data_IF_023873250665
#
_entry.id   IF_023873250665
#
_cell.length_a   1.000
_cell.length_b   1.000
_cell.length_c   1.000
_cell.angle_alpha   90.00
_cell.angle_beta   90.00
_cell.angle_gamma   90.00
#
_symmetry.space_group_name_H-M   'P 1'
#
loop_
_entity.id
_entity.type
_entity.pdbx_description
1 polymer ?
#
# COMPACT_ATOMS: atom_id res chain seq x y z
N UNK A 1 -17.99 -2.83 1.48
CA UNK A 1 -17.38 -2.78 0.47
C UNK A 1 -16.09 -1.19 1.18
N UNK A 2 -14.98 -1.62 0.86
CA UNK A 2 -13.77 -0.80 1.58
C UNK A 2 -14.30 1.04 0.66
N UNK A 3 -14.17 2.01 1.61
CA UNK A 3 -14.73 3.28 0.59
C UNK A 3 -13.30 3.67 0.51
N UNK A 4 -13.46 4.79 -0.56
CA UNK A 4 -11.74 5.39 -1.17
C UNK A 4 -12.17 6.54 -0.30
N UNK A 5 -11.29 7.37 0.26
CA UNK A 5 -11.41 8.59 0.95
C UNK A 5 -11.69 9.89 -0.39
N UNK A 6 -12.44 10.79 0.53
CA UNK A 6 -12.17 11.78 -0.59
C UNK A 6 -12.07 12.94 0.33
N UNK A 7 -11.30 13.83 -0.06
CA UNK A 7 -10.03 13.71 -0.66
C UNK A 7 -8.94 11.81 -0.24
N UNK A 8 -8.64 11.25 -1.12
CA UNK A 8 -7.65 10.35 -0.87
C UNK A 8 -6.21 10.82 -0.37
N UNK A 9 -6.36 10.79 0.94
CA UNK A 9 -5.11 11.25 1.64
C UNK A 9 -5.17 10.22 3.01
N UNK A 10 -4.06 10.03 3.61
CA UNK A 10 -3.51 9.51 5.04
C UNK A 10 -4.22 10.07 6.03
N UNK A 11 -4.96 9.07 6.73
CA UNK A 11 -5.18 10.07 7.67
C UNK A 11 -5.64 8.88 9.48
N UNK A 12 -5.49 9.12 10.45
CA UNK A 12 -5.16 8.44 11.78
C UNK A 12 -5.93 7.09 12.10
N UNK A 13 -7.07 7.22 10.83
CA UNK A 13 -7.21 5.86 11.12
C UNK A 13 -6.59 4.63 10.45
N UNK A 14 -5.82 4.95 10.03
CA UNK A 14 -4.57 3.75 9.27
C UNK A 14 -3.36 4.11 9.73
N UNK A 15 -3.58 4.53 11.11
CA UNK A 15 -2.41 3.89 11.98
C UNK A 15 -1.65 2.94 12.52
N UNK A 16 -0.81 2.27 12.42
CA UNK A 16 -0.32 1.23 12.84
C UNK A 16 0.39 0.98 14.09
N UNK A 17 0.89 2.26 14.71
CA UNK A 17 1.81 2.39 15.71
C UNK A 17 2.87 2.50 15.77
N UNK A 18 3.72 2.23 13.91
CA UNK A 18 4.97 1.97 14.08
C UNK A 18 5.34 3.26 12.58
N UNK A 19 5.77 4.51 13.32
CA UNK A 19 6.39 5.61 12.72
C UNK A 19 6.96 5.44 11.35
N UNK A 20 7.45 4.33 11.24
CA UNK A 20 8.45 4.21 9.91
C UNK A 20 7.19 3.93 9.16
N UNK A 21 6.56 2.76 9.56
CA UNK A 21 5.42 2.52 8.48
C UNK A 21 4.29 3.30 8.21
N UNK A 22 4.02 3.85 8.78
CA UNK A 22 3.28 5.25 9.35
C UNK A 22 3.35 6.05 8.22
N UNK A 23 4.45 6.35 8.37
CA UNK A 23 5.11 7.23 7.23
C UNK A 23 5.40 7.34 5.32
N UNK A 24 5.56 5.53 5.52
CA UNK A 24 5.73 4.71 4.47
C UNK A 24 4.16 4.55 3.57
N UNK A 25 2.97 4.41 4.88
CA UNK A 25 1.70 4.32 4.10
C UNK A 25 0.98 6.08 3.51
N UNK A 26 2.01 6.66 4.58
CA UNK A 26 1.49 8.39 3.93
C UNK A 26 1.92 8.85 2.53
N UNK A 27 3.17 8.01 2.03
CA UNK A 27 3.98 8.02 0.81
C UNK A 27 2.75 6.93 -0.31
N UNK A 28 2.47 5.80 0.49
CA UNK A 28 1.42 5.24 -0.45
C UNK A 28 0.15 5.98 -1.34
N UNK A 29 -0.10 6.28 -0.11
CA UNK A 29 -1.45 7.54 -0.39
C UNK A 29 -1.01 8.54 -1.76
N UNK A 30 0.07 9.45 -1.13
CA UNK A 30 0.02 10.28 -1.81
C UNK A 30 0.71 10.05 -3.48
N UNK A 31 1.21 8.78 -2.97
CA UNK A 31 1.55 8.08 -4.93
C UNK A 31 0.66 7.86 -5.61
N UNK A 32 -0.33 7.13 -4.43
CA UNK A 32 -1.93 6.81 -5.82
C UNK A 32 -2.82 8.47 -5.94
N UNK A 33 -2.55 9.13 -5.42
CA UNK A 33 -3.57 10.31 -5.63
C UNK A 33 -2.61 10.83 -6.51
N UNK A 34 -1.14 11.19 -6.56
CA UNK A 34 -0.03 11.53 -7.76
C UNK A 34 -0.47 10.80 -9.13
N UNK A 35 -0.91 9.76 -8.67
CA UNK A 35 -0.78 8.72 -10.42
C UNK A 35 -2.54 9.15 -10.88
N UNK A 36 -3.63 9.66 -9.83
CA UNK A 36 -5.01 9.86 -10.10
C UNK A 36 -4.78 11.19 -11.15
N UNK A 37 -3.68 12.03 -10.45
CA UNK A 37 -4.24 13.11 -11.06
C UNK A 37 -3.50 13.82 -12.03
N UNK A 38 -2.16 12.81 -12.57
CA UNK A 38 -1.56 13.06 -13.69
C UNK A 38 -1.02 11.67 -14.54
N UNK A 39 -1.20 10.86 -13.59
CA UNK A 39 -1.35 9.27 -14.53
C UNK A 39 -0.08 9.34 -16.25
N UNK A 40 1.01 9.79 -15.68
CA UNK A 40 2.11 9.82 -16.84
C UNK A 40 2.64 8.16 -16.26
N UNK A 41 3.56 8.30 -17.04
CA UNK A 41 4.58 6.77 -16.54
C UNK A 41 5.59 6.93 -15.71
N UNK A 42 6.06 8.38 -15.13
CA UNK A 42 7.43 8.62 -14.33
C UNK A 42 6.15 8.70 -12.64
N UNK A 43 4.72 8.95 -12.82
CA UNK A 43 3.91 8.70 -12.05
C UNK A 43 3.69 7.24 -11.51
N UNK A 44 3.52 6.08 -12.65
CA UNK A 44 3.89 4.84 -12.53
C UNK A 44 4.61 4.38 -12.01
N UNK A 45 5.44 4.33 -12.37
CA UNK A 45 6.79 4.01 -11.94
C UNK A 45 7.21 4.43 -10.16
N UNK A 46 6.80 5.62 -10.03
CA UNK A 46 7.25 6.01 -8.84
C UNK A 46 6.50 5.50 -7.60
N UNK A 47 5.21 5.45 -8.56
CA UNK A 47 3.92 4.81 -7.32
C UNK A 47 4.22 3.14 -7.14
N UNK A 48 4.99 2.43 -8.10
CA UNK A 48 5.42 0.80 -8.22
C UNK A 48 6.46 0.93 -7.01
N UNK A 49 7.49 1.48 -7.10
CA UNK A 49 8.71 1.98 -6.46
C UNK A 49 8.24 2.13 -5.12
N UNK A 50 7.49 2.88 -4.48
CA UNK A 50 7.13 3.14 -3.37
C UNK A 50 6.34 1.66 -2.79
N UNK A 51 5.21 1.27 -3.41
CA UNK A 51 4.90 -0.28 -2.85
C UNK A 51 5.49 -1.29 -2.55
N UNK A 52 6.71 -1.35 -3.69
CA UNK A 52 7.72 -2.47 -3.89
C UNK A 52 9.07 -2.03 -2.23
N UNK A 53 9.18 -0.43 -2.14
CA UNK A 53 10.12 -0.50 -1.18
C UNK A 53 9.28 -0.49 0.16
N UNK A 54 7.92 0.12 0.45
CA UNK A 54 7.58 -0.62 1.40
C UNK A 54 7.61 -1.97 1.95
N UNK A 55 6.51 -2.54 0.71
CA UNK A 55 6.51 -3.81 1.28
C UNK A 55 8.16 -4.44 1.83
N UNK A 56 8.96 -4.43 1.23
CA UNK A 56 10.04 -5.39 1.75
C UNK A 56 10.57 -4.56 2.71
N UNK A 57 10.46 -3.13 3.36
CA UNK A 57 10.90 -3.04 4.62
C UNK A 57 9.85 -3.24 5.94
N UNK A 58 8.43 -3.69 6.19
CA UNK A 58 7.67 -4.16 6.54
C UNK A 58 7.68 -5.67 6.54
N UNK A 59 7.88 -6.60 5.45
CA UNK A 59 8.28 -7.50 5.68
C UNK A 59 9.35 -8.15 6.34
N UNK A 60 10.51 -7.16 6.14
CA UNK A 60 11.71 -7.15 6.84
C UNK A 60 11.35 -7.01 8.46
N UNK A 61 10.57 -6.31 8.81
CA UNK A 61 10.02 -6.05 9.93
C UNK A 61 9.37 -7.28 10.57
N UNK A 62 8.40 -7.60 10.18
CA UNK A 62 7.96 -8.81 10.53
C UNK A 62 9.21 -9.85 10.58
N UNK A 63 9.68 -10.11 9.26
CA UNK A 63 10.73 -11.05 9.56
C UNK A 63 11.29 -11.04 11.10
N UNK A 64 12.05 -9.71 11.59
CA UNK A 64 12.59 -9.67 13.11
C UNK A 64 11.82 -9.84 13.67
N UNK A 65 10.71 -9.51 13.64
CA UNK A 65 10.14 -9.73 15.18
C UNK A 65 9.21 -11.74 15.48
N UNK A 66 9.51 -11.85 14.12
CA UNK A 66 9.16 -13.54 14.24
C UNK A 66 7.41 -14.05 13.82
N UNK A 67 7.07 -12.74 13.49
CA UNK A 67 5.47 -12.04 13.02
C UNK A 67 4.95 -13.88 12.49
N UNK A 68 3.69 -14.76 13.47
CA UNK A 68 3.43 -15.74 13.25
C UNK A 68 2.76 -16.00 11.76
N UNK A 69 1.97 -14.84 10.69
CA UNK A 69 1.26 -14.36 9.98
C UNK A 69 2.24 -14.35 8.66
N UNK A 70 3.47 -13.65 8.43
CA UNK A 70 4.10 -13.66 7.90
C UNK A 70 4.25 -13.94 6.11
N UNK A 71 3.67 -15.16 6.46
CA UNK A 71 3.38 -15.88 4.76
C UNK A 71 2.64 -15.46 4.27
N UNK A 72 1.56 -15.66 5.05
CA UNK A 72 0.14 -15.26 4.12
C UNK A 72 0.43 -13.91 4.00
N UNK A 73 0.96 -12.64 4.69
CA UNK A 73 1.07 -11.01 4.77
C UNK A 73 1.65 -11.16 3.20
N UNK A 74 2.57 -11.92 3.39
CA UNK A 74 3.81 -11.41 1.42
C UNK A 74 3.09 -12.22 0.69
N UNK A 75 2.12 -13.26 0.97
CA UNK A 75 1.42 -13.57 -0.11
C UNK A 75 0.24 -12.65 -0.52
N UNK A 76 -0.37 -11.77 0.15
CA UNK A 76 -1.11 -10.90 -0.23
C UNK A 76 -0.33 -9.44 -0.88
N UNK A 77 0.81 -8.70 -0.11
CA UNK A 77 1.68 -8.17 -1.04
C UNK A 77 2.00 -8.93 -2.96
N UNK A 78 2.74 -10.02 -2.70
CA UNK A 78 2.64 -10.23 -4.03
C UNK A 78 1.38 -10.67 -5.00
N UNK A 79 0.77 -10.61 -4.30
CA UNK A 79 -1.00 -10.70 -5.21
C UNK A 79 -1.05 -9.38 -5.74
N UNK A 80 -0.73 -8.27 -5.29
CA UNK A 80 -0.92 -7.04 -5.58
C UNK A 80 0.43 -6.43 -6.50
N UNK A 81 1.55 -6.70 -6.00
CA UNK A 81 2.87 -6.40 -7.07
C UNK A 81 2.33 -6.96 -8.51
N UNK A 82 2.14 -8.27 -8.18
CA UNK A 82 1.47 -8.91 -9.92
C UNK A 82 0.78 -7.60 -10.36
N UNK A 83 -0.60 -7.39 -10.25
CA UNK A 83 -1.55 -6.57 -10.67
C UNK A 83 -1.04 -5.33 -10.80
N UNK A 84 -0.47 -4.73 -9.95
CA UNK A 84 0.31 -3.00 -10.31
C UNK A 84 1.24 -3.59 -11.34
N UNK A 85 2.09 -4.53 -11.47
CA UNK A 85 3.17 -4.83 -12.88
C UNK A 85 2.27 -4.65 -13.91
N UNK A 86 0.95 -5.00 -14.36
CA UNK A 86 0.61 -5.12 -15.52
C UNK A 86 -0.54 -3.73 -15.55
N UNK A 87 -0.34 -2.54 -14.54
CA UNK A 87 -0.50 -1.51 -15.02
C UNK A 87 0.46 -1.04 -16.27
N UNK A 88 0.04 -0.06 -16.92
CA UNK A 88 0.45 0.56 -18.28
C UNK A 88 -0.05 2.21 -18.06
N UNK A 89 1.23 3.09 -18.79
CA UNK A 89 0.40 4.72 -18.57
C UNK A 89 0.17 4.86 -19.84
N UNK A 90 -0.80 5.93 -20.15
CA UNK A 90 -2.04 6.31 -19.27
C UNK A 90 -2.61 4.96 -18.49
N UNK A 91 -3.01 4.83 -16.95
CA UNK A 91 -3.13 3.48 -16.14
C UNK A 91 -5.23 3.88 -16.14
N UNK A 92 -5.85 2.75 -16.72
CA UNK A 92 -6.88 2.69 -16.62
C UNK A 92 -7.40 3.06 -15.55
N UNK A 93 -8.31 4.32 -15.17
CA UNK A 93 -9.07 4.71 -13.73
C UNK A 93 -9.88 3.57 -13.03
N UNK A 94 -10.37 2.29 -13.48
CA UNK A 94 -10.86 1.83 -12.88
C UNK A 94 -9.70 0.82 -11.93
N UNK A 95 -8.43 0.99 -12.28
CA UNK A 95 -7.22 0.19 -11.99
C UNK A 95 -6.98 1.26 -10.79
N UNK A 96 -6.28 2.40 -11.25
CA UNK A 96 -6.13 3.40 -9.94
C UNK A 96 -7.22 2.80 -8.75
N UNK A 97 -8.56 2.89 -8.97
CA UNK A 97 -9.42 3.40 -7.71
C UNK A 97 -9.01 1.83 -7.24
N UNK A 98 -9.26 0.67 -8.07
CA UNK A 98 -8.64 -0.53 -7.57
C UNK A 98 -7.50 -0.47 -6.36
N UNK A 99 -6.71 0.04 -7.14
CA UNK A 99 -5.39 0.10 -5.82
C UNK A 99 -5.64 1.23 -4.47
N UNK A 100 -6.38 1.97 -4.92
CA UNK A 100 -6.87 2.81 -3.48
C UNK A 100 -7.76 2.61 -2.70
N UNK A 101 -9.17 1.18 -3.17
CA UNK A 101 -9.16 0.12 -2.30
C UNK A 101 -8.64 -0.56 -1.36
N UNK A 102 -7.67 -1.48 -2.15
CA UNK A 102 -6.82 -1.99 -2.36
C UNK A 102 -6.03 -1.44 -0.35
N UNK A 103 -5.44 -0.37 -0.97
CA UNK A 103 -4.56 0.48 0.34
C UNK A 103 -5.38 0.58 1.44
N UNK A 104 -6.96 0.91 1.30
CA UNK A 104 -7.72 1.62 1.98
C UNK A 104 -8.34 0.01 2.95
N UNK A 105 -8.58 -1.31 2.36
CA UNK A 105 -8.88 -2.31 3.08
C UNK A 105 -7.65 -2.69 3.90
N UNK A 106 -6.73 -3.05 2.88
CA UNK A 106 -5.14 -3.68 3.37
C UNK A 106 -4.52 -3.55 4.71
N UNK A 107 -4.24 -1.79 4.87
CA UNK A 107 -4.18 -1.32 6.00
C UNK A 107 -4.60 -1.67 7.66
N UNK A 108 -6.42 -1.62 7.44
CA UNK A 108 -6.88 -1.65 8.68
C UNK A 108 -7.42 -3.18 9.00
N UNK A 109 -7.44 -4.21 8.06
CA UNK A 109 -7.60 -5.81 7.54
C UNK A 109 -6.65 -6.50 7.75
N UNK A 110 -5.49 -6.21 7.26
CA UNK A 110 -4.01 -7.15 7.47
C UNK A 110 -2.86 -6.90 8.03
N UNK A 111 -2.75 -5.38 7.99
CA UNK A 111 -1.98 -4.49 8.97
C UNK A 111 -1.92 -4.23 10.12
N UNK A 112 -3.26 -4.18 10.06
CA UNK A 112 -3.88 -4.31 12.10
C UNK A 112 -3.59 -4.84 12.86
N UNK A 113 -3.00 -6.22 11.96
CA UNK A 113 -3.05 -7.69 12.94
C UNK A 113 -1.55 -7.86 13.39
N UNK A 114 -0.74 -6.88 12.80
CA UNK A 114 0.64 -6.70 13.56
C UNK A 114 1.10 -5.98 14.63
N UNK A 115 0.25 -4.92 15.02
CA UNK A 115 -0.06 -3.91 15.72
C UNK A 115 0.21 -4.78 17.20
N UNK A 116 1.30 -4.23 17.76
CA UNK A 116 2.46 -4.29 18.39
C UNK A 116 2.85 -5.84 18.91
N UNK A 117 3.37 -6.26 17.57
CA UNK A 117 3.34 -7.32 17.20
C UNK A 117 5.08 -7.33 16.49
N UNK A 118 5.35 -6.40 16.07
CA UNK A 118 6.52 -6.17 15.25
C UNK A 118 7.68 -5.21 16.59
#
# INVERSE_FOLDING_TARGET
MAKIPAPFEWSEEFKTGYESLDNEHRTLFNSLFALSEFNTRDQLEACKECFVMHFRDEQGQMLRANYVHMDEHTAIHESFLEQLGKWKAPVAQGDIESGMKWLTHHIPTEDFKYKNKL
#
